data_IF_932368072771
#
_entry.id   IF_932368072771
#
_cell.length_a   1.000
_cell.length_b   1.000
_cell.length_c   1.000
_cell.angle_alpha   90.00
_cell.angle_beta   90.00
_cell.angle_gamma   90.00
#
_symmetry.space_group_name_H-M   'P 1'
#
loop_
_entity.id
_entity.type
_entity.pdbx_description
1 polymer ?
#
# COMPACT_ATOMS: atom_id res chain seq x y z
N UNK A 1 9.49 7.96 -27.73
CA UNK A 1 8.96 8.72 -27.18
C UNK A 1 8.06 8.40 -26.93
N UNK A 2 6.84 8.67 -26.46
CA UNK A 2 5.57 9.22 -26.33
C UNK A 2 5.42 11.03 -25.94
N UNK A 3 4.81 11.59 -26.60
CA UNK A 3 4.18 12.84 -27.02
C UNK A 3 3.73 12.98 -26.11
N UNK A 4 3.91 13.64 -24.95
CA UNK A 4 2.93 14.16 -23.67
C UNK A 4 2.14 15.12 -24.16
N UNK A 5 1.00 15.19 -24.03
CA UNK A 5 0.03 16.26 -24.69
C UNK A 5 -0.90 17.16 -23.15
N UNK A 6 -0.19 18.19 -22.86
CA UNK A 6 -0.53 19.11 -21.91
C UNK A 6 -1.96 20.31 -21.87
N UNK A 7 -2.27 20.56 -20.67
CA UNK A 7 -3.47 21.41 -21.13
C UNK A 7 -3.07 23.05 -21.85
N UNK A 8 -4.25 23.64 -22.41
CA UNK A 8 -4.05 24.98 -22.83
C UNK A 8 -2.58 25.84 -21.63
N UNK A 9 -2.75 25.09 -20.50
CA UNK A 9 -2.21 26.19 -19.48
C UNK A 9 -0.22 25.91 -19.46
N UNK A 10 -0.40 24.80 -19.95
CA UNK A 10 1.09 23.92 -20.28
C UNK A 10 1.35 23.13 -18.92
N UNK A 11 -0.07 22.22 -18.86
CA UNK A 11 -0.24 21.54 -17.44
C UNK A 11 -0.70 19.85 -17.87
N UNK A 12 -0.28 19.05 -16.79
CA UNK A 12 -0.75 17.53 -17.18
C UNK A 12 -1.02 16.98 -15.73
N UNK A 13 -2.67 16.59 -15.82
CA UNK A 13 -2.28 15.96 -14.77
C UNK A 13 -1.71 15.01 -14.20
N UNK A 14 -1.74 14.78 -12.73
CA UNK A 14 -0.56 13.70 -12.33
C UNK A 14 -1.27 12.53 -10.94
N UNK A 15 -1.88 11.41 -11.51
CA UNK A 15 -2.67 10.49 -10.39
C UNK A 15 -1.04 10.01 -9.52
N UNK A 16 -1.05 10.75 -8.33
CA UNK A 16 0.26 9.59 -7.41
C UNK A 16 -0.37 7.93 -6.56
N UNK A 17 0.54 7.63 -6.86
CA UNK A 17 -0.26 6.02 -6.54
C UNK A 17 0.79 5.43 -5.74
N UNK A 18 0.43 4.98 -4.41
CA UNK A 18 1.54 4.02 -3.66
C UNK A 18 2.18 2.81 -4.58
N UNK A 19 3.18 2.53 -4.88
CA UNK A 19 3.63 1.25 -5.69
C UNK A 19 3.46 0.13 -5.35
N UNK A 20 3.44 -0.06 -3.91
CA UNK A 20 3.09 -1.32 -3.31
C UNK A 20 1.54 -1.47 -3.09
N UNK A 21 0.76 -0.64 -2.04
CA UNK A 21 -0.43 -0.84 -1.81
C UNK A 21 -1.83 -0.41 -2.94
N UNK A 22 -1.20 -0.12 -4.12
CA UNK A 22 -2.00 0.86 -5.20
C UNK A 22 -3.05 1.97 -4.39
N UNK A 23 -2.67 2.21 -3.48
CA UNK A 23 -3.86 3.57 -3.08
C UNK A 23 -3.52 4.74 -3.74
N UNK A 24 -4.49 5.57 -3.79
CA UNK A 24 -4.48 7.02 -4.65
C UNK A 24 -3.45 7.62 -3.59
N UNK A 25 -2.72 8.30 -3.74
CA UNK A 25 -2.21 9.28 -2.88
C UNK A 25 -2.60 10.66 -2.85
N UNK A 26 -2.72 11.21 -4.09
CA UNK A 26 -2.88 12.43 -4.41
C UNK A 26 -2.96 12.85 -5.71
N UNK A 27 -4.03 13.66 -6.32
CA UNK A 27 -3.74 14.16 -7.99
C UNK A 27 -3.25 15.59 -7.77
N UNK A 28 -2.09 15.86 -8.66
CA UNK A 28 -1.35 16.81 -8.64
C UNK A 28 -1.31 17.02 -9.88
N UNK A 29 -0.40 18.25 -10.49
CA UNK A 29 -0.19 18.55 -11.71
C UNK A 29 1.53 19.01 -12.22
N UNK A 30 1.92 18.88 -13.11
CA UNK A 30 2.80 18.62 -13.88
C UNK A 30 3.27 19.84 -15.06
N UNK A 31 4.18 20.94 -15.19
CA UNK A 31 4.87 20.84 -16.12
C UNK A 31 5.84 20.35 -16.91
N UNK A 32 6.00 20.91 -17.94
CA UNK A 32 7.20 19.98 -18.88
C UNK A 32 8.43 20.11 -17.91
N UNK A 33 8.98 21.16 -16.74
CA UNK A 33 10.05 21.39 -16.41
C UNK A 33 9.97 20.37 -14.98
N UNK A 34 8.78 20.62 -14.29
CA UNK A 34 8.51 19.39 -13.50
C UNK A 34 8.69 18.19 -13.60
N UNK A 35 7.98 17.42 -14.60
CA UNK A 35 8.31 16.03 -15.22
C UNK A 35 9.48 15.66 -15.52
N UNK A 36 10.29 16.76 -16.52
CA UNK A 36 11.86 16.43 -16.44
C UNK A 36 12.65 16.43 -15.14
N UNK A 37 12.52 17.18 -13.98
CA UNK A 37 13.22 16.99 -12.77
C UNK A 37 12.47 15.73 -12.14
N UNK A 38 11.13 15.17 -12.28
CA UNK A 38 11.34 14.04 -11.67
C UNK A 38 11.70 12.84 -12.37
N UNK A 39 11.53 12.43 -13.40
CA UNK A 39 12.82 12.05 -14.31
C UNK A 39 13.89 11.63 -13.99
N UNK A 40 14.55 12.92 -13.65
CA UNK A 40 16.05 13.31 -12.83
C UNK A 40 16.02 12.86 -11.46
N UNK A 41 15.38 13.54 -11.13
CA UNK A 41 15.64 13.18 -9.55
C UNK A 41 15.58 11.96 -9.12
N UNK A 42 14.26 11.40 -9.89
CA UNK A 42 13.79 10.55 -9.36
C UNK A 42 12.73 10.50 -8.06
N UNK A 43 12.47 11.50 -7.77
CA UNK A 43 11.43 11.90 -6.69
C UNK A 43 10.30 13.04 -7.87
N UNK A 44 9.30 13.01 -6.96
CA UNK A 44 8.19 13.80 -7.63
C UNK A 44 8.17 15.18 -7.19
N UNK A 45 8.79 15.92 -8.57
CA UNK A 45 7.98 17.19 -8.71
C UNK A 45 7.09 17.91 -8.99
N UNK A 46 6.07 18.64 -8.75
CA UNK A 46 4.79 19.29 -9.11
C UNK A 46 4.92 20.47 -9.42
N UNK A 47 4.09 21.06 -10.43
CA UNK A 47 3.82 22.46 -10.33
C UNK A 47 2.60 23.12 -9.82
N UNK A 48 2.94 23.67 -8.77
CA UNK A 48 2.14 24.28 -7.90
C UNK A 48 0.61 25.61 -9.03
N UNK A 49 -0.51 25.11 -9.01
CA UNK A 49 -1.11 25.88 -9.99
C UNK A 49 -1.56 27.29 -9.48
N UNK A 50 -1.94 27.68 -8.19
CA UNK A 50 -2.21 28.52 -7.27
C UNK A 50 -0.46 29.98 -6.89
N UNK A 51 0.18 28.51 -6.53
CA UNK A 51 1.52 29.72 -6.57
C UNK A 51 2.28 29.98 -7.62
N UNK A 52 1.78 29.17 -8.88
CA UNK A 52 2.75 29.31 -10.41
C UNK A 52 4.15 29.17 -9.85
N UNK A 53 4.43 28.11 -9.35
CA UNK A 53 6.04 27.55 -8.92
C UNK A 53 6.01 26.08 -8.85
N UNK A 54 7.53 25.81 -9.03
CA UNK A 54 8.05 24.11 -9.10
C UNK A 54 8.16 23.97 -7.51
N UNK A 55 7.59 22.76 -7.64
CA UNK A 55 7.08 21.95 -5.78
C UNK A 55 7.85 20.98 -5.53
N UNK A 56 9.15 20.61 -4.84
CA UNK A 56 9.30 19.57 -4.51
C UNK A 56 8.80 18.74 -3.46
N UNK A 57 8.01 17.67 -3.45
CA UNK A 57 6.98 17.04 -2.77
C UNK A 57 8.04 16.92 -1.37
N UNK A 58 7.79 17.03 -0.40
CA UNK A 58 8.12 16.62 0.95
C UNK A 58 9.54 17.40 1.19
N UNK A 59 9.73 18.50 0.23
CA UNK A 59 11.41 19.23 0.53
C UNK A 59 10.95 19.83 2.05
N UNK A 60 10.23 20.53 2.81
CA UNK A 60 9.69 21.16 3.95
C UNK A 60 9.46 19.87 4.91
N UNK A 61 8.24 18.94 4.70
CA UNK A 61 8.02 17.85 5.69
C UNK A 61 8.83 16.81 5.84
N UNK A 62 9.77 16.39 5.21
CA UNK A 62 10.79 15.52 4.99
C UNK A 62 10.13 13.84 4.31
N UNK A 63 8.46 14.15 4.00
CA UNK A 63 7.45 12.89 3.16
C UNK A 63 8.00 13.34 2.06
N UNK A 64 9.24 12.82 1.30
CA UNK A 64 9.86 12.61 -0.06
C UNK A 64 8.94 11.58 -0.86
N UNK A 65 8.81 11.18 -2.25
CA UNK A 65 7.88 10.35 -2.48
C UNK A 65 8.85 9.61 -3.67
N UNK A 66 9.72 8.86 -3.67
CA UNK A 66 11.03 8.06 -4.45
C UNK A 66 9.75 7.46 -5.59
N UNK A 67 10.12 8.20 -7.13
CA UNK A 67 9.52 7.17 -8.09
C UNK A 67 9.89 5.85 -8.46
N UNK A 68 8.89 4.55 -8.50
CA UNK A 68 9.52 3.79 -9.04
C UNK A 68 9.02 3.56 -10.71
N UNK A 69 7.96 4.04 -11.08
CA UNK A 69 7.11 4.01 -12.53
C UNK A 69 6.95 5.10 -12.79
N UNK A 70 6.80 5.64 -13.82
CA UNK A 70 5.41 6.16 -14.55
C UNK A 70 4.86 6.08 -16.23
N UNK A 71 3.75 5.86 -15.95
CA UNK A 71 2.91 5.85 -17.00
C UNK A 71 1.91 6.91 -17.61
N UNK A 72 1.44 6.92 -18.24
CA UNK A 72 0.55 7.56 -19.05
C UNK A 72 -0.81 6.68 -19.76
N UNK A 73 -1.94 7.34 -19.89
CA UNK A 73 -3.08 6.59 -20.61
C UNK A 73 -3.12 6.73 -22.18
N UNK A 74 -4.13 6.62 -22.27
CA UNK A 74 -4.17 6.09 -23.86
C UNK A 74 -4.06 7.12 -25.00
N UNK A 75 -4.67 8.25 -24.82
CA UNK A 75 -4.57 9.64 -25.39
C UNK A 75 -3.28 10.69 -24.86
N UNK A 76 -2.69 10.08 -24.10
CA UNK A 76 -1.56 10.84 -23.30
C UNK A 76 -1.18 11.98 -22.78
N UNK A 77 -2.55 12.26 -22.71
CA UNK A 77 -3.09 13.57 -21.46
C UNK A 77 -3.05 13.33 -19.69
N UNK A 78 -2.86 12.29 -19.38
CA UNK A 78 -2.56 12.19 -17.85
C UNK A 78 -1.12 11.39 -17.92
N UNK A 79 -0.94 11.19 -16.28
CA UNK A 79 -0.14 10.56 -15.57
C UNK A 79 -0.13 9.75 -14.53
N UNK A 80 0.12 8.06 -14.16
CA UNK A 80 0.24 7.65 -13.18
C UNK A 80 1.61 7.79 -12.95
N UNK A 81 1.76 8.39 -11.77
CA UNK A 81 3.23 8.10 -11.29
C UNK A 81 3.13 6.98 -9.69
N UNK A 82 4.07 5.77 -9.75
CA UNK A 82 3.87 5.30 -8.96
C UNK A 82 5.29 5.02 -7.75
N UNK A 83 4.94 5.60 -6.80
CA UNK A 83 6.03 6.11 -5.53
C UNK A 83 5.62 5.14 -4.25
N UNK A 84 7.20 5.20 -3.45
CA UNK A 84 7.45 5.03 -2.57
C UNK A 84 7.62 6.10 -1.61
N UNK A 85 6.54 6.57 -0.68
CA UNK A 85 6.08 7.37 0.34
C UNK A 85 7.32 7.09 1.41
N UNK A 86 7.84 8.52 2.09
CA UNK A 86 8.46 8.24 3.23
C UNK A 86 8.07 8.26 4.07
N UNK A 87 6.56 8.67 4.67
CA UNK A 87 5.60 9.30 5.05
C UNK A 87 4.46 10.14 4.45
N UNK A 88 3.20 10.43 5.77
CA UNK A 88 1.66 10.60 5.16
C UNK A 88 2.27 11.67 3.52
N UNK A 89 1.61 11.27 2.64
CA UNK A 89 0.93 12.22 1.58
C UNK A 89 0.67 13.45 1.73
N UNK A 90 -0.09 13.36 2.78
CA UNK A 90 -1.00 14.58 2.40
C UNK A 90 -0.57 15.43 3.94
N UNK A 91 -1.56 16.81 3.88
CA UNK A 91 -0.57 17.63 4.40
C UNK A 91 -1.41 18.00 5.99
N UNK A 92 -2.58 16.79 5.99
CA UNK A 92 -3.27 17.03 7.65
C UNK A 92 -2.77 15.69 8.63
N UNK A 93 -1.62 15.00 7.82
CA UNK A 93 -0.61 13.87 8.48
C UNK A 93 -1.58 12.26 8.04
N UNK A 94 -2.54 12.34 6.81
CA UNK A 94 -2.83 11.06 6.51
C UNK A 94 -2.32 10.88 5.35
N UNK A 95 -2.21 9.53 5.45
CA UNK A 95 -1.38 8.81 4.01
C UNK A 95 -2.02 9.11 2.90
N UNK A 96 -3.32 9.09 2.43
CA UNK A 96 -3.60 10.25 1.16
C UNK A 96 -4.27 11.52 1.43
N UNK A 97 -4.42 12.31 0.59
CA UNK A 97 -5.48 13.03 0.02
C UNK A 97 -7.29 12.57 0.16
N UNK A 98 -7.14 11.46 -0.24
CA UNK A 98 -8.89 10.79 -0.67
C UNK A 98 -9.00 9.74 0.39
N UNK A 99 -9.01 10.42 1.85
CA UNK A 99 -9.20 9.75 2.92
C UNK A 99 -11.05 9.93 3.21
N UNK A 100 -11.63 11.15 2.63
CA UNK A 100 -13.02 11.16 2.69
C UNK A 100 -13.57 10.70 2.08
N UNK A 101 -14.50 9.63 2.50
CA UNK A 101 -15.38 9.18 1.25
C UNK A 101 -17.28 9.69 1.50
N UNK A 102 -17.36 10.05 0.27
CA UNK A 102 -18.61 10.93 0.07
C UNK A 102 -19.88 10.04 0.12
N UNK A 103 -19.65 8.63 -0.93
CA UNK A 103 -20.51 7.75 -1.22
C UNK A 103 -20.17 6.36 -1.27
N UNK A 104 -20.56 5.67 -0.96
CA UNK A 104 -20.51 3.81 -0.85
C UNK A 104 -21.44 2.99 -1.46
N UNK A 105 -21.17 2.30 -2.65
CA UNK A 105 -22.21 1.73 -3.58
C UNK A 105 -22.63 0.27 -3.31
N UNK A 106 -21.01 0.20 -2.77
CA UNK A 106 -21.26 -1.93 -2.72
C UNK A 106 -20.74 -2.07 -1.52
N UNK A 107 -20.35 -2.73 -1.09
CA UNK A 107 -19.79 -4.05 0.37
C UNK A 107 -18.89 -4.68 -0.45
N UNK A 108 -17.76 -4.33 -1.76
CA UNK A 108 -17.25 -4.78 -2.36
C UNK A 108 -15.99 -4.73 -1.15
N UNK A 109 -15.03 -5.81 -0.97
CA UNK A 109 -14.07 -5.62 -0.02
C UNK A 109 -12.79 -5.34 -0.91
N UNK A 110 -12.45 -4.41 -1.15
CA UNK A 110 -11.14 -4.25 -1.73
C UNK A 110 -9.71 -5.15 -1.12
N UNK A 111 -8.56 -5.01 -1.78
CA UNK A 111 -7.42 -5.76 -1.44
C UNK A 111 -7.25 -4.88 0.17
N UNK A 112 -7.44 -3.80 -0.12
CA UNK A 112 -6.95 -2.81 1.09
C UNK A 112 -7.20 -3.35 2.44
N UNK A 113 -8.09 -4.58 2.83
CA UNK A 113 -8.62 -4.86 3.66
C UNK A 113 -7.14 -5.26 4.84
N UNK A 114 -6.35 -6.11 3.59
CA UNK A 114 -5.22 -6.24 4.00
C UNK A 114 -4.57 -5.64 5.22
N UNK A 115 -4.06 -4.46 4.22
CA UNK A 115 -3.59 -2.85 4.56
C UNK A 115 -3.76 -2.43 5.48
N UNK A 116 -5.69 -2.42 5.85
CA UNK A 116 -6.25 -1.91 7.22
C UNK A 116 -5.95 -2.33 8.28
N UNK A 117 -5.48 -4.16 7.88
CA UNK A 117 -5.91 -5.01 9.33
C UNK A 117 -4.11 -4.96 9.34
N UNK A 118 -3.15 -4.75 8.99
CA UNK A 118 -1.93 -4.08 8.82
C UNK A 118 -1.99 -3.34 10.42
N UNK A 119 -2.33 -2.21 9.57
CA UNK A 119 -1.87 -0.81 10.06
C UNK A 119 -2.68 -1.13 11.74
N UNK A 120 -4.04 -1.80 11.80
CA UNK A 120 -4.81 -2.08 12.98
C UNK A 120 -4.27 -3.02 14.11
N UNK A 121 -3.55 -3.73 13.22
CA UNK A 121 -2.87 -4.60 14.14
C UNK A 121 -1.74 -3.76 14.50
N UNK A 122 -0.65 -3.36 13.91
CA UNK A 122 0.17 -2.21 14.36
C UNK A 122 -0.08 -1.33 15.26
N UNK A 123 -1.10 -0.79 15.55
CA UNK A 123 -1.69 0.35 16.21
C UNK A 123 -2.11 -0.03 17.25
N UNK A 124 -2.29 -1.84 17.68
CA UNK A 124 -2.84 -2.19 18.97
C UNK A 124 -1.87 -2.65 19.62
N UNK A 125 -0.36 -2.96 18.67
CA UNK A 125 0.83 -3.21 19.43
C UNK A 125 1.64 -1.99 20.18
N UNK A 126 1.02 -0.94 19.73
CA UNK A 126 1.65 0.01 20.07
C UNK A 126 0.95 0.83 21.72
N UNK A 127 -0.68 0.86 21.15
CA UNK A 127 -1.89 1.38 22.32
C UNK A 127 -2.34 0.43 23.45
N UNK A 128 -1.73 -0.72 23.10
CA UNK A 128 -2.16 -1.75 23.59
C UNK A 128 -3.86 -1.49 24.20
N UNK A 129 -4.99 -1.74 23.84
CA UNK A 129 -5.83 -1.59 24.13
C UNK A 129 -6.47 -2.71 25.04
N UNK A 130 -7.48 -2.39 26.19
CA UNK A 130 -7.53 -3.29 27.22
C UNK A 130 -8.89 -4.23 26.41
N UNK A 131 -8.98 -5.68 26.78
CA UNK A 131 -9.84 -6.09 25.89
C UNK A 131 -9.51 -6.46 24.94
N UNK A 132 -9.06 -6.36 24.03
CA UNK A 132 -8.60 -6.37 22.45
C UNK A 132 -7.77 -7.75 22.32
N UNK A 133 -8.54 -8.65 21.72
CA UNK A 133 -7.45 -10.02 21.31
C UNK A 133 -6.12 -9.91 20.52
N UNK A 134 -5.84 -8.63 19.91
CA UNK A 134 -4.46 -8.93 19.54
C UNK A 134 -3.52 -7.89 20.52
N UNK A 135 -4.04 -7.88 21.52
CA UNK A 135 -3.68 -7.16 22.71
C UNK A 135 -3.13 -8.50 23.62
N UNK A 136 -4.00 -9.42 24.11
CA UNK A 136 -3.31 -10.80 24.55
C UNK A 136 -3.08 -11.69 23.48
N UNK A 137 -2.61 -11.43 22.75
CA UNK A 137 -1.61 -11.96 21.41
C UNK A 137 -0.46 -11.77 21.93
N UNK A 138 -0.02 -10.46 21.71
CA UNK A 138 1.36 -9.80 21.98
C UNK A 138 1.78 -9.92 23.40
N UNK A 139 0.68 -9.87 24.17
CA UNK A 139 1.19 -9.90 26.18
C UNK A 139 1.55 -11.71 26.23
N UNK A 140 0.74 -12.36 25.26
CA UNK A 140 1.79 -13.96 25.32
C UNK A 140 2.94 -14.26 25.02
N UNK A 141 3.00 -13.09 23.76
CA UNK A 141 4.18 -12.95 22.78
C UNK A 141 3.82 -14.05 21.84
N UNK A 142 5.59 -14.81 21.30
CA UNK A 142 5.38 -15.17 20.29
C UNK A 142 5.11 -16.55 20.03
N UNK A 143 5.11 -17.31 21.01
CA UNK A 143 4.72 -18.76 21.77
C UNK A 143 3.21 -18.49 21.25
N UNK A 144 2.29 -18.10 21.82
CA UNK A 144 1.09 -18.02 21.84
C UNK A 144 0.72 -17.70 20.34
N UNK A 145 1.46 -16.69 19.92
CA UNK A 145 1.09 -16.69 18.22
C UNK A 145 1.10 -17.60 17.36
N UNK A 146 2.74 -18.70 17.59
CA UNK A 146 3.01 -19.46 16.69
C UNK A 146 1.96 -20.49 17.06
N UNK A 147 1.60 -20.78 18.38
CA UNK A 147 0.54 -21.88 18.61
C UNK A 147 -0.51 -21.45 17.60
N UNK A 148 -0.86 -20.23 17.67
CA UNK A 148 -2.62 -20.10 17.07
C UNK A 148 -1.70 -20.38 15.46
N UNK A 149 -0.80 -19.61 14.99
CA UNK A 149 -0.73 -19.87 13.67
C UNK A 149 -0.39 -21.52 13.06
N UNK A 150 0.03 -22.46 13.93
CA UNK A 150 -0.04 -24.13 13.61
C UNK A 150 -1.45 -24.64 14.22
N UNK A 151 -2.89 -24.22 15.00
CA UNK A 151 -4.06 -24.63 14.93
C UNK A 151 -4.70 -24.26 13.64
N UNK A 152 -4.53 -22.91 13.56
CA UNK A 152 -5.41 -22.34 12.06
C UNK A 152 -4.72 -23.35 10.49
N UNK A 153 -3.78 -23.25 10.17
CA UNK A 153 -2.78 -23.98 9.68
C UNK A 153 -3.09 -25.74 8.99
N UNK A 154 -3.74 -26.30 10.69
CA UNK A 154 -3.95 -27.59 10.82
C UNK A 154 -5.89 -27.50 10.27
N UNK A 155 -6.68 -26.33 10.42
CA UNK A 155 -7.63 -26.09 10.30
C UNK A 155 -7.72 -26.07 8.56
N UNK A 156 -6.97 -25.42 8.07
CA UNK A 156 -7.48 -25.35 6.37
C UNK A 156 -6.87 -26.27 6.04
N UNK A 157 -6.10 -27.43 6.08
CA UNK A 157 -6.06 -28.41 6.25
C UNK A 157 -7.25 -29.73 5.83
N UNK A 158 -7.81 -29.21 7.17
CA UNK A 158 -9.01 -30.42 7.93
C UNK A 158 -10.43 -29.88 7.01
N UNK A 159 -10.23 -28.58 6.80
CA UNK A 159 -11.75 -27.82 6.11
C UNK A 159 -11.27 -28.41 4.17
N UNK A 160 -10.39 -28.25 4.27
CA UNK A 160 -10.04 -28.72 2.49
C UNK A 160 -9.75 -29.97 2.25
N UNK A 161 -9.74 -30.91 2.72
CA UNK A 161 -9.91 -32.37 3.11
C UNK A 161 -11.27 -33.04 2.89
N UNK A 162 -12.21 -32.02 3.88
CA UNK A 162 -13.29 -32.04 3.89
C UNK A 162 -14.04 -31.46 2.67
N UNK A 163 -13.97 -30.79 2.00
CA UNK A 163 -14.67 -29.97 1.15
C UNK A 163 -15.78 -29.06 1.42
N UNK A 164 -15.28 -28.69 2.47
CA UNK A 164 -15.89 -27.50 2.72
C UNK A 164 -15.63 -26.43 3.18
N UNK A 165 -15.75 -25.57 2.29
CA UNK A 165 -15.73 -23.99 1.32
C UNK A 165 -15.97 -23.05 2.01
N UNK A 166 -16.84 -23.29 3.25
CA UNK A 166 -17.09 -22.16 4.12
C UNK A 166 -16.17 -22.17 5.38
N UNK A 167 -16.13 -22.86 6.07
CA UNK A 167 -14.84 -23.02 7.05
C UNK A 167 -13.53 -22.88 6.53
N UNK A 168 -13.16 -23.74 5.36
CA UNK A 168 -11.64 -23.43 4.73
C UNK A 168 -11.70 -21.73 4.38
N UNK A 169 -12.78 -21.07 4.20
CA UNK A 169 -12.51 -19.95 4.15
C UNK A 169 -12.59 -18.62 5.15
N UNK A 170 -12.87 -19.65 6.60
CA UNK A 170 -12.90 -18.65 8.09
C UNK A 170 -11.03 -19.14 8.33
N UNK A 171 -10.89 -20.54 8.12
CA UNK A 171 -9.93 -20.80 8.68
C UNK A 171 -8.20 -20.32 8.14
N UNK A 172 -8.53 -20.48 6.66
CA UNK A 172 -7.39 -19.45 5.91
C UNK A 172 -7.65 -17.89 5.85
N UNK A 173 -8.89 -17.05 6.25
CA UNK A 173 -8.84 -15.88 7.36
C UNK A 173 -8.05 -15.69 8.84
N UNK A 174 -8.74 -16.66 10.02
CA UNK A 174 -7.95 -16.74 10.64
C UNK A 174 -6.22 -17.08 10.68
N UNK A 175 -5.67 -17.77 9.61
CA UNK A 175 -4.62 -18.11 9.39
C UNK A 175 -3.59 -16.33 8.70
N UNK A 176 -4.73 -16.30 7.88
CA UNK A 176 -3.50 -15.05 7.31
C UNK A 176 -3.81 -14.09 8.30
N UNK A 177 -4.64 -13.96 9.47
CA UNK A 177 -4.37 -13.23 10.29
C UNK A 177 -3.64 -13.38 11.67
N UNK A 178 -3.52 -14.20 12.08
CA UNK A 178 -2.65 -14.75 12.84
C UNK A 178 -0.91 -14.98 12.32
N UNK A 179 -1.14 -15.23 11.08
CA UNK A 179 0.59 -14.82 10.43
C UNK A 179 0.60 -13.25 10.20
N UNK A 180 -0.28 -12.37 9.97
CA UNK A 180 -0.15 -10.77 10.09
C UNK A 180 0.33 -10.20 11.38
N UNK A 181 -0.13 -11.12 12.63
CA UNK A 181 0.11 -10.90 13.93
C UNK A 181 2.04 -10.98 14.06
N UNK A 182 1.91 -12.55 13.36
CA UNK A 182 3.64 -12.70 13.76
C UNK A 182 4.50 -11.92 12.84
N UNK A 183 4.22 -11.82 11.93
CA UNK A 183 4.99 -10.65 11.02
C UNK A 183 5.05 -9.66 11.98
N UNK A 184 4.52 -8.96 12.22
CA UNK A 184 4.64 -7.51 13.12
C UNK A 184 5.25 -7.42 14.26
N UNK A 185 5.05 -8.79 15.39
CA UNK A 185 5.70 -9.46 16.79
C UNK A 185 7.06 -9.79 16.04
N UNK A 186 7.49 -10.05 14.67
CA UNK A 186 9.27 -10.42 14.92
C UNK A 186 9.81 -9.44 14.21
N UNK A 187 8.66 -8.01 13.88
CA UNK A 187 9.50 -6.98 13.03
C UNK A 187 9.44 -7.07 11.09
N UNK A 188 8.99 -8.35 10.81
CA UNK A 188 9.16 -8.25 9.32
C UNK A 188 8.12 -7.82 9.10
N UNK A 189 8.19 -6.89 7.34
CA UNK A 189 7.20 -6.05 7.19
C UNK A 189 6.48 -7.09 6.24
N UNK A 190 5.00 -6.62 5.94
CA UNK A 190 3.94 -7.44 4.94
C UNK A 190 4.83 -6.96 3.62
N UNK A 191 6.03 -6.05 3.61
CA UNK A 191 6.27 -5.55 2.15
C UNK A 191 7.35 -6.57 1.82
N UNK A 192 8.05 -6.95 2.89
CA UNK A 192 9.48 -7.90 2.93
C UNK A 192 8.67 -9.33 2.28
N UNK A 193 7.82 -10.02 2.81
CA UNK A 193 7.27 -10.92 2.56
C UNK A 193 6.36 -10.81 0.84
N UNK A 194 6.08 -9.61 0.29
CA UNK A 194 5.40 -9.39 -1.01
C UNK A 194 6.72 -9.55 -1.61
N UNK A 195 7.80 -8.78 -1.33
CA UNK A 195 9.49 -9.38 -2.39
C UNK A 195 9.69 -10.62 -2.76
N UNK A 196 9.68 -11.33 -1.20
CA UNK A 196 10.03 -13.02 -1.37
C UNK A 196 8.99 -13.60 -1.97
N UNK A 197 7.52 -13.18 -2.49
CA UNK A 197 6.66 -13.79 -3.22
C UNK A 197 7.08 -13.60 -4.77
N UNK A 198 7.20 -12.53 -4.96
CA UNK A 198 7.99 -11.61 -6.29
C UNK A 198 8.88 -12.71 -6.71
N UNK A 199 9.96 -12.65 -6.43
CA UNK A 199 11.01 -13.04 -6.18
C UNK A 199 11.21 -14.52 -6.74
N UNK A 200 10.06 -15.37 -5.96
CA UNK A 200 9.86 -16.56 -6.18
C UNK A 200 9.29 -17.14 -7.32
N UNK A 201 8.01 -16.16 -7.47
CA UNK A 201 7.58 -16.55 -8.52
C UNK A 201 8.65 -15.93 -9.83
N UNK A 202 9.40 -14.99 -10.18
CA UNK A 202 10.16 -14.86 -11.27
C UNK A 202 11.17 -15.83 -11.65
N UNK A 203 12.18 -16.65 -10.24
CA UNK A 203 13.12 -17.62 -10.32
C UNK A 203 11.90 -18.84 -10.96
N UNK A 204 11.10 -19.01 -10.90
CA UNK A 204 10.17 -20.20 -10.82
C UNK A 204 9.52 -20.08 -12.43
N UNK A 205 9.70 -18.79 -13.47
CA UNK A 205 9.38 -18.57 -14.65
C UNK A 205 10.65 -18.47 -15.37
N UNK A 206 11.48 -18.69 -15.14
CA UNK A 206 13.06 -18.31 -15.78
C UNK A 206 13.12 -19.90 -15.86
N UNK A 207 12.67 -21.11 -15.06
CA UNK A 207 13.14 -22.56 -14.76
C UNK A 207 12.25 -23.24 -16.18
N UNK A 208 11.26 -22.61 -16.67
CA UNK A 208 10.24 -23.07 -17.58
C UNK A 208 10.51 -22.93 -18.95
#
# INVERSE_FOLDING_TARGET
>A
MTNLKYDDNGLIPVIVQHAITREVLTLAYMNEESYNKTVETKETWFFSRSRQELWHKGETSGNTQKVVSIRTDCDSDALVVEVLPTGPACHTGQDTCFHNSLDKFDETVGYNVVTSLINTIKERQQTMPEGAYTTYLFEKGVDKICKKVGEESAEVIIASKNNDAEELKWEAADLIYHLLVLLQNQQVSFYDLLQVLQKRHEEKADKK
#
